data_IF_167350344565
#
_entry.id   IF_167350344565
#
_cell.length_a   1.000
_cell.length_b   1.000
_cell.length_c   1.000
_cell.angle_alpha   90.00
_cell.angle_beta   90.00
_cell.angle_gamma   90.00
#
_symmetry.space_group_name_H-M   'P 1'
#
loop_
_entity.id
_entity.type
_entity.pdbx_description
1 polymer ?
#
# COMPACT_ATOMS: atom_id res chain seq x y z
N UNK A 1 26.86 -29.64 63.99
CA UNK A 1 25.58 -29.64 63.86
C UNK A 1 24.76 -28.39 64.28
N UNK A 2 24.79 -27.02 63.88
CA UNK A 2 24.22 -25.98 64.53
C UNK A 2 23.05 -25.35 63.49
N UNK A 3 21.69 -24.98 63.94
CA UNK A 3 20.72 -24.53 63.58
C UNK A 3 20.04 -23.83 62.80
N UNK A 4 20.17 -23.76 61.38
CA UNK A 4 19.51 -22.67 61.39
C UNK A 4 19.29 -21.32 61.53
N UNK A 5 20.04 -20.14 60.83
CA UNK A 5 19.50 -18.40 61.50
C UNK A 5 19.30 -17.80 60.45
N UNK A 6 17.73 -17.73 60.38
CA UNK A 6 17.16 -16.27 60.09
C UNK A 6 17.82 -15.38 58.87
N UNK A 7 16.60 -14.65 57.50
CA UNK A 7 15.60 -14.29 57.94
C UNK A 7 14.40 -13.89 56.93
N UNK A 8 13.36 -13.53 57.36
CA UNK A 8 11.79 -12.99 56.38
C UNK A 8 12.53 -11.81 56.10
N UNK A 9 12.76 -11.69 54.40
CA UNK A 9 12.26 -10.32 53.90
C UNK A 9 10.90 -10.18 52.90
N UNK A 10 9.96 -9.56 53.08
CA UNK A 10 8.91 -9.37 52.36
C UNK A 10 9.31 -8.03 51.39
N UNK A 11 8.72 -8.28 50.11
CA UNK A 11 8.43 -6.95 49.39
C UNK A 11 9.83 -6.63 48.42
N UNK A 12 9.46 -6.85 46.99
CA UNK A 12 10.12 -5.77 45.18
C UNK A 12 9.76 -6.28 44.50
N UNK A 13 8.72 -5.39 44.23
CA UNK A 13 8.32 -4.97 42.62
C UNK A 13 8.42 -6.09 41.17
N UNK A 14 7.63 -6.41 40.89
CA UNK A 14 6.25 -5.28 39.36
C UNK A 14 7.84 -5.78 38.80
N UNK A 15 6.84 -6.04 36.98
CA UNK A 15 7.37 -6.03 35.94
C UNK A 15 8.42 -6.64 35.40
N UNK A 16 8.29 -7.71 34.48
CA UNK A 16 9.32 -8.48 33.62
C UNK A 16 8.44 -9.08 32.89
N UNK A 17 8.25 -8.52 31.28
CA UNK A 17 7.23 -9.05 30.82
C UNK A 17 6.66 -8.18 29.82
N UNK A 18 7.08 -7.07 29.28
CA UNK A 18 7.09 -6.70 28.70
C UNK A 18 7.31 -7.44 27.45
N UNK A 19 6.53 -7.85 26.33
CA UNK A 19 6.67 -8.44 24.86
C UNK A 19 6.22 -6.64 23.92
N UNK A 20 6.90 -6.32 23.72
CA UNK A 20 6.90 -5.26 23.12
C UNK A 20 6.20 -5.19 21.80
N UNK A 21 5.05 -5.14 21.92
CA UNK A 21 3.98 -5.18 20.68
C UNK A 21 4.41 -3.82 19.99
N UNK A 22 4.75 -3.00 20.36
CA UNK A 22 5.26 -1.26 19.71
C UNK A 22 6.40 -1.27 19.00
N UNK A 23 6.27 -0.88 17.34
CA UNK A 23 7.60 -0.52 17.03
C UNK A 23 8.02 -0.50 15.62
N UNK A 24 6.59 -0.33 14.71
CA UNK A 24 7.23 -0.40 13.03
C UNK A 24 6.64 0.77 12.66
N UNK A 25 5.44 1.39 12.83
CA UNK A 25 4.45 2.04 11.75
C UNK A 25 5.26 3.67 12.02
N UNK A 26 6.61 3.62 12.19
CA UNK A 26 7.41 5.24 12.17
C UNK A 26 8.36 5.58 10.98
N UNK A 27 8.64 4.14 10.78
CA UNK A 27 9.86 4.05 9.71
C UNK A 27 9.12 3.61 8.38
N UNK A 28 8.09 3.20 8.71
CA UNK A 28 7.36 3.13 6.60
C UNK A 28 7.23 4.56 6.15
N UNK A 29 7.19 5.70 6.76
CA UNK A 29 7.02 7.35 6.34
C UNK A 29 8.34 7.67 5.31
N UNK A 30 9.60 7.01 5.72
CA UNK A 30 10.66 7.53 5.01
C UNK A 30 11.15 6.58 4.61
N UNK A 31 10.18 6.02 3.43
CA UNK A 31 10.41 5.00 2.49
C UNK A 31 9.73 4.87 1.27
N UNK A 32 8.28 5.76 0.96
CA UNK A 32 7.73 5.76 -0.39
C UNK A 32 8.69 6.27 -1.08
N UNK A 33 9.37 5.56 -2.48
CA UNK A 33 9.75 6.33 -3.58
C UNK A 33 8.90 7.07 -4.23
N UNK A 34 9.57 7.74 -4.98
CA UNK A 34 8.91 9.15 -5.77
C UNK A 34 8.37 7.88 -6.85
N UNK A 35 7.14 8.42 -7.19
CA UNK A 35 6.55 7.50 -8.67
C UNK A 35 7.47 7.44 -9.70
N UNK A 36 7.43 5.99 -10.40
CA UNK A 36 8.20 6.01 -11.07
C UNK A 36 8.05 6.42 -12.52
N UNK A 37 9.14 6.68 -13.40
CA UNK A 37 8.80 6.33 -14.92
C UNK A 37 7.43 5.51 -15.60
N UNK A 38 7.29 6.31 -16.81
CA UNK A 38 5.99 5.10 -17.36
C UNK A 38 7.03 4.22 -18.41
N UNK A 39 7.87 4.08 -18.04
CA UNK A 39 8.79 3.10 -18.89
C UNK A 39 8.56 1.93 -17.75
N UNK A 40 9.00 2.13 -16.88
CA UNK A 40 8.68 0.89 -15.52
C UNK A 40 7.15 0.14 -15.75
N UNK A 41 6.11 0.85 -16.00
CA UNK A 41 4.57 0.28 -16.32
C UNK A 41 4.59 -0.53 -17.08
N UNK A 42 4.26 -1.67 -16.47
CA UNK A 42 3.75 -3.21 -16.84
C UNK A 42 2.36 -3.18 -17.56
N UNK A 43 1.41 -2.75 -16.65
CA UNK A 43 0.03 -2.82 -16.86
C UNK A 43 -0.89 -1.76 -16.13
N UNK A 44 -2.21 -1.37 -16.90
CA UNK A 44 -3.03 -0.52 -16.44
C UNK A 44 -4.43 -1.29 -16.44
N UNK A 45 -4.83 -0.79 -15.19
CA UNK A 45 -6.66 -1.36 -14.70
C UNK A 45 -7.27 -0.26 -14.60
N UNK A 46 -8.40 -0.52 -14.92
CA UNK A 46 -9.80 0.73 -14.44
C UNK A 46 -10.78 0.26 -13.91
N UNK A 47 -10.86 0.59 -12.56
CA UNK A 47 -12.24 0.06 -11.48
C UNK A 47 -13.10 1.20 -11.89
N UNK A 48 -14.03 0.81 -12.34
CA UNK A 48 -15.23 1.61 -12.58
C UNK A 48 -16.36 1.99 -11.16
N UNK A 49 -15.88 1.06 -10.48
CA UNK A 49 -16.63 1.48 -9.19
C UNK A 49 -16.51 2.36 -8.55
N UNK A 50 -15.25 1.92 -7.80
CA UNK A 50 -13.85 3.37 -7.50
C UNK A 50 -14.02 4.89 -7.76
N UNK A 51 -14.07 4.11 -9.55
CA UNK A 51 -13.37 5.51 -10.92
C UNK A 51 -11.81 5.65 -10.60
N UNK A 52 -11.36 4.30 -10.11
CA UNK A 52 -9.89 4.80 -10.32
C UNK A 52 -9.03 3.75 -11.40
N UNK A 53 -8.04 4.66 -11.77
CA UNK A 53 -7.01 4.69 -12.90
C UNK A 53 -5.76 4.09 -12.23
N UNK A 54 -5.34 2.74 -12.32
CA UNK A 54 -4.47 1.82 -11.70
C UNK A 54 -3.10 1.22 -12.38
N UNK A 55 -2.08 2.11 -12.02
CA UNK A 55 -0.97 1.73 -12.52
C UNK A 55 -0.09 0.42 -11.80
N UNK A 56 0.07 -0.25 -12.66
CA UNK A 56 0.92 -1.40 -11.98
C UNK A 56 2.81 -1.55 -12.85
N UNK A 57 3.46 -1.30 -11.22
CA UNK A 57 4.99 -1.12 -12.15
C UNK A 57 6.05 -1.69 -11.79
N UNK A 58 6.97 -2.72 -12.47
CA UNK A 58 8.52 -3.01 -11.71
C UNK A 58 9.68 -2.42 -12.11
N UNK A 59 9.74 -1.48 -10.57
CA UNK A 59 10.90 -0.78 -10.23
C UNK A 59 12.28 -1.67 -10.33
N UNK A 60 12.58 -3.24 -10.23
CA UNK A 60 13.73 -3.49 -10.72
C UNK A 60 13.67 -4.09 -12.43
N UNK A 61 12.47 -3.56 -12.63
CA UNK A 61 12.23 -4.16 -14.33
C UNK A 61 11.99 -5.83 -14.49
N UNK A 62 12.46 -6.24 -13.58
CA UNK A 62 12.13 -8.25 -13.67
C UNK A 62 10.62 -8.44 -14.47
N UNK A 63 10.02 -7.93 -14.31
CA UNK A 63 8.58 -8.23 -15.15
C UNK A 63 7.51 -8.66 -14.06
N UNK A 64 7.67 -8.61 -12.39
CA UNK A 64 7.26 -8.54 -10.96
C UNK A 64 6.76 -6.99 -10.82
N UNK A 65 5.27 -7.09 -10.40
CA UNK A 65 4.89 -5.86 -9.83
C UNK A 65 5.17 -5.73 -8.27
N UNK A 66 5.93 -4.58 -8.04
CA UNK A 66 6.60 -4.54 -6.80
C UNK A 66 5.88 -2.74 -6.65
N UNK A 67 5.24 -1.97 -7.29
CA UNK A 67 4.44 -0.94 -6.91
C UNK A 67 3.56 -0.98 -7.65
N UNK A 68 2.92 0.37 -7.10
CA UNK A 68 1.11 0.65 -7.52
C UNK A 68 0.74 1.92 -7.24
N UNK A 69 0.15 2.70 -8.04
CA UNK A 69 -0.67 3.51 -8.11
C UNK A 69 -2.07 3.67 -8.25
N UNK A 70 -3.02 4.74 -7.78
CA UNK A 70 -4.03 4.77 -8.31
C UNK A 70 -4.53 5.95 -8.16
N UNK A 71 -5.16 6.52 -9.36
CA UNK A 71 -5.53 8.26 -9.59
C UNK A 71 -6.61 7.94 -9.67
N UNK A 72 -7.60 9.11 -9.46
CA UNK A 72 -8.74 9.08 -9.28
C UNK A 72 -9.09 9.51 -10.84
N UNK A 73 -10.44 9.20 -11.48
CA UNK A 73 -10.77 9.48 -13.00
C UNK A 73 -11.54 10.33 -13.09
N UNK A 74 -11.60 11.79 -13.50
CA UNK A 74 -12.64 12.36 -13.50
C UNK A 74 -13.57 12.21 -15.21
N UNK A 75 -12.79 12.16 -15.98
CA UNK A 75 -13.90 11.86 -16.86
C UNK A 75 -13.37 10.51 -17.71
N UNK A 76 -14.44 9.72 -18.45
CA UNK A 76 -13.69 9.02 -19.10
C UNK A 76 -14.45 8.80 -20.67
N UNK A 77 -13.79 8.89 -21.56
CA UNK A 77 -14.28 9.03 -23.02
C UNK A 77 -13.98 7.29 -23.99
N UNK A 78 -14.18 7.67 -24.96
CA UNK A 78 -13.92 7.02 -25.97
C UNK A 78 -12.97 7.32 -26.93
N UNK A 79 -11.96 6.75 -27.76
CA UNK A 79 -10.73 7.30 -28.74
C UNK A 79 -11.74 7.18 -30.36
N UNK A 80 -11.45 7.74 -31.31
CA UNK A 80 -12.10 7.96 -32.49
C UNK A 80 -11.64 5.92 -33.07
N UNK A 81 -10.92 5.30 -32.29
CA UNK A 81 -10.48 3.85 -32.81
C UNK A 81 -11.69 2.86 -31.03
N UNK A 82 -12.10 3.76 -30.44
CA UNK A 82 -12.99 3.02 -29.46
C UNK A 82 -12.57 2.48 -28.42
N UNK A 83 -10.87 2.83 -28.03
CA UNK A 83 -10.11 2.27 -26.84
C UNK A 83 -10.63 3.19 -25.82
N UNK A 84 -10.72 2.95 -24.66
CA UNK A 84 -10.91 3.54 -23.57
C UNK A 84 -9.72 4.98 -23.69
N UNK A 85 -10.30 5.92 -23.30
CA UNK A 85 -8.82 7.50 -22.98
C UNK A 85 -9.71 7.52 -21.34
N UNK A 86 -9.11 7.78 -20.36
CA UNK A 86 -9.26 8.20 -19.08
C UNK A 86 -8.61 9.50 -18.77
N UNK A 87 -8.83 10.68 -18.32
CA UNK A 87 -8.69 11.44 -17.60
C UNK A 87 -8.72 11.75 -15.95
N UNK A 88 -7.32 11.57 -15.58
CA UNK A 88 -7.11 11.03 -14.05
C UNK A 88 -6.94 12.17 -13.81
N UNK A 89 -6.61 12.40 -12.37
CA UNK A 89 -6.05 13.22 -11.40
C UNK A 89 -4.49 13.67 -11.93
N UNK A 90 -4.22 14.68 -11.60
CA UNK A 90 -2.51 14.59 -11.32
C UNK A 90 -1.83 13.75 -10.81
N UNK A 91 -2.50 13.49 -9.12
CA UNK A 91 -1.09 12.86 -8.48
C UNK A 91 -2.28 11.55 -7.62
N UNK A 92 -1.67 10.49 -7.62
CA UNK A 92 -2.00 9.63 -6.61
C UNK A 92 -3.06 9.86 -5.43
N UNK A 93 -3.92 8.82 -5.33
CA UNK A 93 -4.68 8.86 -4.21
C UNK A 93 -4.12 8.21 -3.10
N UNK A 94 -3.73 6.75 -4.03
CA UNK A 94 -2.91 5.53 -3.48
C UNK A 94 -1.73 5.09 -3.93
N UNK A 95 -0.65 4.46 -3.46
CA UNK A 95 0.17 4.00 -3.18
C UNK A 95 0.24 2.75 -2.80
N UNK A 96 0.64 1.64 -3.28
CA UNK A 96 1.07 0.50 -3.00
C UNK A 96 2.31 -0.14 -3.01
N UNK A 97 3.51 -0.34 -2.07
CA UNK A 97 5.09 -0.04 -1.90
C UNK A 97 5.25 -1.71 -0.88
N UNK A 98 5.99 -2.38 -1.15
CA UNK A 98 6.69 -3.23 -0.21
C UNK A 98 5.64 -3.79 1.13
N UNK A 99 4.48 -4.16 0.47
CA UNK A 99 3.21 -4.72 1.48
C UNK A 99 2.73 -3.77 2.24
N UNK A 100 2.21 -2.16 1.80
CA UNK A 100 2.13 -1.28 2.73
C UNK A 100 1.34 -0.50 1.62
N UNK A 101 0.23 -0.11 1.91
CA UNK A 101 -1.19 0.53 1.25
C UNK A 101 -1.00 2.27 1.98
N UNK A 102 -0.50 3.08 0.85
CA UNK A 102 -0.31 4.51 1.63
C UNK A 102 -1.57 5.37 0.73
N UNK A 103 -2.33 6.42 1.95
CA UNK A 103 -3.06 6.94 1.02
C UNK A 103 -2.29 8.40 1.31
N UNK A 104 -2.42 9.10 0.11
CA UNK A 104 -2.25 10.68 0.10
C UNK A 104 -3.68 11.44 0.04
N UNK A 105 -3.53 11.92 1.39
CA UNK A 105 -4.97 12.85 1.34
C UNK A 105 -5.06 14.11 1.00
N UNK A 106 -3.88 14.57 0.13
CA UNK A 106 -3.48 15.89 0.11
C UNK A 106 -3.98 15.93 -1.45
N UNK A 107 -3.04 14.68 -1.95
CA UNK A 107 -3.15 14.37 -3.63
C UNK A 107 -2.02 15.12 -4.53
N UNK A 108 -0.93 15.63 -3.71
CA UNK A 108 -0.16 16.24 -4.01
C UNK A 108 1.78 15.81 -4.41
N UNK A 109 1.51 14.61 -4.49
CA UNK A 109 2.08 13.27 -4.78
C UNK A 109 3.59 13.27 -3.36
N UNK A 110 4.23 11.88 -3.87
CA UNK A 110 5.22 11.66 -2.37
C UNK A 110 5.93 13.12 -2.24
N UNK A 111 5.71 13.33 -0.80
CA UNK A 111 6.05 14.31 0.08
C UNK A 111 6.57 14.36 1.25
N UNK A 112 5.81 12.85 1.98
CA UNK A 112 6.27 12.14 2.67
C UNK A 112 5.13 12.67 3.71
N UNK A 113 4.43 13.57 3.66
CA UNK A 113 2.53 13.85 4.33
C UNK A 113 1.84 12.61 3.84
N UNK A 114 2.06 11.32 3.42
CA UNK A 114 1.05 10.53 3.11
C UNK A 114 1.58 9.83 4.26
N UNK A 115 0.25 9.06 4.28
CA UNK A 115 -0.38 7.83 5.70
C UNK A 115 -0.75 6.52 5.03
N UNK A 116 -0.05 5.80 6.51
CA UNK A 116 -0.09 4.31 6.19
C UNK A 116 -1.96 4.00 6.42
N UNK A 117 -2.02 3.67 5.21
CA UNK A 117 -3.53 3.02 5.32
C UNK A 117 -3.63 1.31 5.77
N UNK A 118 -2.97 0.85 5.00
CA UNK A 118 -2.53 -0.98 5.64
C UNK A 118 -1.53 -1.46 4.95
N UNK A 119 -0.78 -2.06 6.69
CA UNK A 119 0.38 -2.64 6.52
C UNK A 119 0.29 -4.19 6.05
N UNK A 120 1.37 -5.23 5.71
CA UNK A 120 1.03 -6.49 5.39
C UNK A 120 -0.10 -6.87 4.40
N UNK A 121 -0.50 -6.15 3.28
CA UNK A 121 -1.11 -6.61 2.57
C UNK A 121 -0.36 -6.78 1.15
N UNK A 122 -1.19 -7.80 0.52
CA UNK A 122 -0.38 -7.97 -0.96
C UNK A 122 -1.48 -7.62 -2.17
N UNK A 123 -1.17 -6.91 -2.90
CA UNK A 123 -1.74 -6.14 -4.49
C UNK A 123 -2.55 -7.19 -4.79
N UNK A 124 -3.83 -7.62 -4.72
CA UNK A 124 -4.14 -8.82 -5.48
C UNK A 124 -5.00 -7.96 -6.53
N UNK A 125 -4.41 -8.06 -7.55
CA UNK A 125 -4.82 -7.72 -9.20
C UNK A 125 -6.21 -8.44 -9.97
N UNK A 126 -6.51 -9.37 -9.16
CA UNK A 126 -7.38 -10.37 -9.61
C UNK A 126 -8.51 -9.35 -9.37
N UNK A 127 -9.11 -8.94 -8.06
CA UNK A 127 -9.95 -7.90 -8.03
C UNK A 127 -10.04 -6.84 -9.13
N UNK A 128 -9.41 -6.62 -9.66
CA UNK A 128 -9.76 -5.49 -10.53
C UNK A 128 -9.16 -5.98 -12.03
N UNK A 129 -9.60 -7.20 -12.91
CA UNK A 129 -9.56 -7.81 -13.46
C UNK A 129 -10.68 -7.40 -14.17
N UNK A 130 -11.17 -6.76 -15.60
CA UNK A 130 -12.09 -5.99 -16.43
C UNK A 130 -12.88 -7.35 -16.37
N UNK A 131 -14.36 -7.76 -15.96
CA UNK A 131 -15.00 -8.76 -16.83
C UNK A 131 -14.77 -8.65 -18.38
N UNK A 132 -14.66 -10.02 -18.98
CA UNK A 132 -14.19 -10.04 -20.52
C UNK A 132 -15.12 -9.17 -21.29
N UNK A 133 -14.38 -8.72 -21.80
CA UNK A 133 -15.18 -8.09 -23.13
C UNK A 133 -15.89 -9.41 -24.12
N UNK A 134 -16.42 -10.21 -23.57
CA UNK A 134 -16.66 -11.06 -24.52
C UNK A 134 -18.13 -12.05 -23.59
N UNK A 135 -18.75 -11.76 -22.52
CA UNK A 135 -19.97 -12.17 -22.03
C UNK A 135 -19.79 -12.97 -21.11
N UNK A 136 -18.85 -13.57 -20.63
CA UNK A 136 -19.01 -14.26 -19.25
C UNK A 136 -19.02 -13.49 -18.31
N UNK A 137 -19.90 -14.08 -17.23
CA UNK A 137 -20.43 -13.52 -16.30
C UNK A 137 -19.12 -13.32 -15.11
N UNK A 138 -18.76 -11.93 -14.43
CA UNK A 138 -18.50 -12.10 -12.98
C UNK A 138 -19.92 -12.30 -12.48
#
# INVERSE_FOLDING_TARGET
>A
MFRLVVTLALWGVLLSGMESGWGSSALAADQLPVEPDVGTRLDELYDHEARLFIALYSLAGDGRIDYVTARVVREYARSAYGNPVYQTEAQPIFYWWNHTMWNDPEQDGVNGNERVYQENTDFDISRYKPCSFNGQSC
#
